data_IF_171773005860
#
_entry.id   IF_171773005860
#
_cell.length_a   1.000
_cell.length_b   1.000
_cell.length_c   1.000
_cell.angle_alpha   90.00
_cell.angle_beta   90.00
_cell.angle_gamma   90.00
#
_symmetry.space_group_name_H-M   'P 1'
#
loop_
_entity.id
_entity.type
_entity.pdbx_description
1 polymer ?
#
# COMPACT_ATOMS: atom_id res chain seq x y z
N UNK A 1 -26.67 22.72 -9.26
CA UNK A 1 -25.58 21.58 -8.99
C UNK A 1 -26.72 20.46 -8.19
N UNK A 2 -26.12 19.33 -8.65
CA UNK A 2 -26.59 18.40 -8.30
C UNK A 2 -26.61 17.97 -7.09
N UNK A 3 -27.78 17.59 -6.27
CA UNK A 3 -27.44 16.74 -4.53
C UNK A 3 -26.56 16.06 -4.63
N UNK A 4 -26.30 15.34 -5.34
CA UNK A 4 -25.24 13.94 -5.57
C UNK A 4 -23.55 14.51 -5.60
N UNK A 5 -23.68 15.53 -6.75
CA UNK A 5 -22.09 16.60 -6.62
C UNK A 5 -22.15 17.32 -5.49
N UNK A 6 -23.33 17.97 -5.12
CA UNK A 6 -23.08 18.64 -3.80
C UNK A 6 -22.10 18.28 -2.76
N UNK A 7 -22.86 16.64 -2.19
CA UNK A 7 -22.29 15.62 -1.20
C UNK A 7 -21.42 15.09 -1.44
N UNK A 8 -20.69 14.59 -2.76
CA UNK A 8 -19.38 14.28 -3.02
C UNK A 8 -18.06 15.62 -2.75
N UNK A 9 -18.64 16.96 -3.19
CA UNK A 9 -17.48 17.64 -3.08
C UNK A 9 -17.35 18.05 -1.66
N UNK A 10 -18.51 17.99 -0.56
CA UNK A 10 -18.37 18.45 0.39
C UNK A 10 -17.55 17.39 1.06
N UNK A 11 -17.97 15.88 0.91
CA UNK A 11 -17.32 14.94 1.65
C UNK A 11 -15.97 14.71 0.86
N UNK A 12 -15.26 14.90 -0.14
CA UNK A 12 -14.09 15.01 -0.02
C UNK A 12 -13.32 16.03 0.30
N UNK A 13 -13.98 17.60 0.67
CA UNK A 13 -13.57 18.41 1.50
C UNK A 13 -13.29 18.27 2.83
N UNK A 14 -14.08 17.27 3.36
CA UNK A 14 -13.90 17.00 4.92
C UNK A 14 -12.87 15.74 4.88
N UNK A 15 -12.32 14.89 3.78
CA UNK A 15 -11.77 13.85 3.80
C UNK A 15 -9.91 14.23 3.80
N UNK A 16 -10.10 15.70 3.16
CA UNK A 16 -8.98 16.53 3.39
C UNK A 16 -8.53 17.32 4.28
N UNK A 17 -9.47 17.03 5.58
CA UNK A 17 -9.20 17.97 6.43
C UNK A 17 -10.12 19.13 6.97
N UNK A 18 -10.73 19.88 5.59
CA UNK A 18 -12.15 20.51 6.05
C UNK A 18 -12.85 20.30 6.39
N UNK A 19 -13.37 19.16 7.37
CA UNK A 19 -14.53 18.68 8.40
C UNK A 19 -15.04 20.02 9.23
N UNK A 20 -14.40 20.84 9.90
CA UNK A 20 -15.39 21.89 10.71
C UNK A 20 -15.89 22.62 9.75
N UNK A 21 -15.35 23.31 8.28
CA UNK A 21 -16.05 23.97 7.78
C UNK A 21 -17.57 23.61 7.18
N UNK A 22 -17.96 22.49 7.33
CA UNK A 22 -19.26 21.82 6.64
C UNK A 22 -20.15 22.38 8.14
N UNK A 23 -21.44 22.77 7.50
CA UNK A 23 -22.88 22.44 7.96
C UNK A 23 -23.01 20.81 8.92
N UNK A 24 -24.25 20.73 9.85
CA UNK A 24 -23.88 20.26 10.53
C UNK A 24 -24.76 18.54 9.92
N UNK A 25 -25.75 18.87 8.65
CA UNK A 25 -26.36 17.90 7.72
C UNK A 25 -24.99 17.09 6.98
N UNK A 26 -24.19 18.34 6.77
CA UNK A 26 -22.87 17.84 5.28
C UNK A 26 -22.23 17.27 6.54
N UNK A 27 -21.52 17.28 7.64
CA UNK A 27 -20.79 16.23 8.86
C UNK A 27 -21.70 15.03 8.85
N UNK A 28 -23.04 14.84 8.90
CA UNK A 28 -23.32 13.55 9.25
C UNK A 28 -23.22 13.26 7.57
N UNK A 29 -23.64 13.32 6.75
CA UNK A 29 -23.32 12.94 5.12
C UNK A 29 -22.31 12.64 5.31
N UNK A 30 -21.05 13.17 5.50
CA UNK A 30 -19.75 13.10 5.18
C UNK A 30 -19.11 12.08 6.15
N UNK A 31 -19.49 11.78 7.20
CA UNK A 31 -19.12 10.66 8.27
C UNK A 31 -19.68 9.61 7.47
N UNK A 32 -21.03 9.44 7.52
CA UNK A 32 -21.80 8.16 7.05
C UNK A 32 -20.93 8.04 5.43
N UNK A 33 -20.36 8.61 4.61
CA UNK A 33 -20.31 8.09 3.42
C UNK A 33 -19.00 7.78 3.39
N UNK A 34 -17.83 8.14 4.44
CA UNK A 34 -16.65 7.83 4.49
C UNK A 34 -16.70 7.02 5.88
N UNK A 35 -17.43 6.39 6.10
CA UNK A 35 -18.20 5.22 7.27
C UNK A 35 -16.90 5.41 8.71
N UNK A 36 -17.18 7.05 9.03
CA UNK A 36 -16.13 7.49 10.56
C UNK A 36 -16.94 7.72 11.62
N UNK A 37 -17.35 6.44 12.56
CA UNK A 37 -17.83 6.44 13.43
C UNK A 37 -17.41 7.45 14.26
N UNK A 38 -16.20 7.82 14.51
CA UNK A 38 -15.48 8.71 14.93
C UNK A 38 -16.16 9.97 14.98
N UNK A 39 -16.65 10.46 14.36
CA UNK A 39 -16.58 11.89 13.74
C UNK A 39 -18.16 12.03 13.97
N UNK A 40 -19.28 10.65 13.81
CA UNK A 40 -20.39 10.60 14.56
C UNK A 40 -20.35 10.98 15.56
N UNK A 41 -19.65 10.27 16.77
CA UNK A 41 -19.30 10.36 18.11
C UNK A 41 -19.12 11.56 18.84
N UNK A 42 -18.11 11.73 17.76
CA UNK A 42 -17.62 13.55 18.31
C UNK A 42 -18.77 14.52 18.39
N UNK A 43 -19.97 13.94 17.27
CA UNK A 43 -21.14 14.90 17.75
C UNK A 43 -22.52 14.66 18.64
N UNK A 44 -21.63 13.78 19.46
CA UNK A 44 -23.21 13.04 19.89
C UNK A 44 -24.02 12.37 19.55
N UNK A 45 -23.81 12.02 18.11
CA UNK A 45 -24.79 11.04 17.25
C UNK A 45 -24.76 9.51 16.86
N UNK A 46 -25.89 8.86 17.09
CA UNK A 46 -25.63 7.22 16.59
C UNK A 46 -26.17 7.62 15.18
N UNK A 47 -25.59 6.31 14.55
CA UNK A 47 -25.69 6.27 13.43
C UNK A 47 -27.32 6.69 12.67
N UNK A 48 -28.12 5.87 13.27
CA UNK A 48 -29.62 5.94 13.49
C UNK A 48 -30.72 7.40 13.46
N UNK A 49 -29.81 7.93 14.59
CA UNK A 49 -30.14 9.56 14.61
C UNK A 49 -29.46 10.47 13.30
N UNK A 50 -28.17 10.02 12.92
CA UNK A 50 -27.43 10.40 11.78
C UNK A 50 -28.78 10.57 10.54
N UNK A 51 -28.62 9.12 10.37
CA UNK A 51 -29.76 8.66 8.90
C UNK A 51 -30.93 9.88 9.63
N UNK A 52 -31.81 9.77 10.47
CA UNK A 52 -32.95 9.83 10.49
C UNK A 52 -33.13 11.80 10.33
N UNK A 53 -31.56 12.20 10.70
CA UNK A 53 -31.48 14.21 10.55
C UNK A 53 -31.15 14.67 9.24
N UNK A 54 -30.54 13.70 8.45
CA UNK A 54 -29.87 13.80 7.08
C UNK A 54 -31.40 13.97 5.99
N UNK A 55 -32.50 13.21 6.38
CA UNK A 55 -33.33 12.85 5.92
C UNK A 55 -33.12 11.87 4.66
N UNK A 56 -34.34 11.11 3.89
CA UNK A 56 -34.46 9.75 3.26
C UNK A 56 -34.25 10.15 1.81
N UNK A 57 -34.66 11.33 1.34
CA UNK A 57 -33.63 11.85 0.18
C UNK A 57 -32.19 11.71 0.04
N UNK A 58 -31.32 12.06 1.28
CA UNK A 58 -29.97 12.46 1.34
C UNK A 58 -28.95 10.37 1.51
N UNK A 59 -30.34 10.46 2.00
CA UNK A 59 -29.67 8.78 3.03
C UNK A 59 -29.61 7.75 1.46
N UNK A 60 -30.93 7.80 0.72
CA UNK A 60 -31.20 7.79 -1.15
C UNK A 60 -29.67 7.51 -2.00
N UNK A 61 -29.27 9.09 -1.54
CA UNK A 61 -27.65 9.14 -2.64
C UNK A 61 -25.92 9.07 -1.69
N UNK A 62 -26.76 8.08 -0.69
CA UNK A 62 -24.79 7.80 0.20
C UNK A 62 -24.22 6.89 -0.48
N UNK A 63 -25.35 5.74 -1.08
CA UNK A 63 -24.27 4.73 -1.38
C UNK A 63 -23.45 4.84 -2.90
N UNK A 64 -24.33 5.62 -3.87
CA UNK A 64 -23.91 6.43 -4.93
C UNK A 64 -22.57 7.75 -4.83
N UNK A 65 -22.87 8.22 -3.45
CA UNK A 65 -21.92 9.16 -3.08
C UNK A 65 -20.37 8.54 -2.82
N UNK A 66 -20.67 7.59 -1.98
CA UNK A 66 -19.53 6.65 -1.47
C UNK A 66 -18.57 5.70 -2.21
N UNK A 67 -19.94 5.25 -3.66
CA UNK A 67 -18.84 5.33 -4.77
C UNK A 67 -17.88 6.10 -5.51
N UNK A 68 -18.45 7.34 -5.57
CA UNK A 68 -17.67 8.02 -6.25
C UNK A 68 -16.31 8.85 -5.35
N UNK A 69 -16.96 9.25 -4.32
CA UNK A 69 -16.03 9.42 -3.04
C UNK A 69 -14.50 8.17 -3.41
N UNK A 70 -14.79 7.18 -3.03
CA UNK A 70 -13.98 6.21 -2.79
C UNK A 70 -13.30 5.90 -4.26
N UNK A 71 -13.72 6.27 -5.35
CA UNK A 71 -13.10 6.36 -6.75
C UNK A 71 -12.08 7.65 -6.51
N UNK A 72 -12.60 8.51 -6.25
CA UNK A 72 -11.70 9.70 -6.21
C UNK A 72 -10.82 9.94 -4.74
N UNK A 73 -11.23 9.44 -4.08
CA UNK A 73 -10.07 9.25 -3.03
C UNK A 73 -8.69 8.10 -3.21
N UNK A 74 -9.58 7.31 -4.26
CA UNK A 74 -8.54 5.86 -4.41
C UNK A 74 -7.82 6.55 -5.53
N UNK A 75 -8.22 6.94 -6.87
CA UNK A 75 -7.20 7.79 -7.56
C UNK A 75 -6.43 9.18 -7.12
N UNK A 76 -6.89 9.58 -6.25
CA UNK A 76 -5.56 10.61 -5.27
C UNK A 76 -4.61 9.54 -4.35
N UNK A 77 -4.95 8.93 -3.77
CA UNK A 77 -4.30 7.88 -3.04
C UNK A 77 -3.54 7.40 -4.21
N UNK A 78 -3.50 6.71 -5.37
CA UNK A 78 -2.48 6.03 -6.13
C UNK A 78 -1.71 7.45 -6.85
N UNK A 79 -1.98 8.46 -7.13
CA UNK A 79 -1.31 10.26 -7.59
C UNK A 79 -0.05 10.21 -6.46
N UNK A 80 -0.64 10.07 -5.34
CA UNK A 80 0.29 10.34 -3.92
C UNK A 80 1.32 9.25 -3.65
N UNK A 81 0.64 8.11 -3.93
CA UNK A 81 1.55 6.98 -3.83
C UNK A 81 2.57 7.40 -4.89
N UNK A 82 2.35 7.46 -6.49
CA UNK A 82 3.23 8.14 -7.56
C UNK A 82 4.16 9.18 -7.44
N UNK A 83 3.49 9.85 -6.76
CA UNK A 83 4.31 11.08 -6.03
C UNK A 83 5.67 10.96 -5.21
N UNK A 84 5.57 9.86 -4.48
CA UNK A 84 5.94 9.50 -3.21
C UNK A 84 7.60 8.18 -3.51
N UNK A 85 6.88 7.32 -5.01
CA UNK A 85 7.45 6.61 -6.27
C UNK A 85 8.28 7.39 -7.01
N UNK A 86 7.98 8.72 -7.23
CA UNK A 86 8.56 9.64 -8.12
C UNK A 86 9.93 9.89 -7.36
N UNK A 87 9.37 10.33 -6.21
CA UNK A 87 10.57 11.17 -5.37
C UNK A 87 11.79 9.96 -5.01
N UNK A 88 11.40 9.07 -5.04
CA UNK A 88 12.41 7.57 -4.68
C UNK A 88 12.87 7.51 -6.00
N UNK A 89 12.59 7.56 -7.15
CA UNK A 89 12.91 7.10 -8.39
C UNK A 89 13.54 8.33 -8.81
N UNK A 90 13.90 9.38 -8.04
CA UNK A 90 14.64 11.03 -8.69
C UNK A 90 15.92 10.92 -8.76
N UNK A 91 16.10 10.28 -7.14
CA UNK A 91 17.77 9.79 -7.18
C UNK A 91 18.46 8.59 -7.67
N UNK A 92 18.96 9.00 -8.85
CA UNK A 92 20.12 8.09 -9.35
C UNK A 92 21.16 7.27 -8.77
N UNK A 93 20.81 7.60 -7.82
CA UNK A 93 21.86 7.07 -6.48
C UNK A 93 21.12 5.53 -6.22
N UNK A 94 22.11 4.74 -6.41
CA UNK A 94 21.54 2.95 -5.43
C UNK A 94 21.19 3.02 -4.12
N UNK A 95 20.04 2.90 -3.91
CA UNK A 95 20.12 2.55 -2.09
C UNK A 95 20.37 1.31 -1.38
N UNK A 96 21.02 1.46 -0.40
CA UNK A 96 21.43 -0.24 -0.17
C UNK A 96 19.89 -0.42 1.02
N UNK A 97 19.73 -1.40 1.00
CA UNK A 97 18.24 -2.26 1.76
C UNK A 97 18.89 -3.74 2.16
N UNK A 98 18.45 -3.88 3.25
CA UNK A 98 18.30 -5.41 3.90
C UNK A 98 16.88 -5.56 3.27
N UNK A 99 16.95 -7.25 3.32
CA UNK A 99 15.77 -7.51 2.22
C UNK A 99 15.59 -8.67 3.21
N UNK A 100 14.31 -9.47 3.37
CA UNK A 100 13.74 -10.90 4.08
C UNK A 100 12.50 -11.22 2.93
N UNK A 101 12.68 -12.35 2.00
CA UNK A 101 11.60 -12.51 1.34
C UNK A 101 10.51 -13.12 1.69
N UNK A 102 9.57 -12.25 1.64
CA UNK A 102 7.86 -12.85 2.30
C UNK A 102 7.45 -13.81 1.47
N UNK A 103 7.31 -13.81 0.33
CA UNK A 103 6.19 -15.03 -0.56
C UNK A 103 6.69 -14.39 -2.32
N UNK A 104 6.59 -15.45 -2.73
CA UNK A 104 6.97 -15.64 -4.28
C UNK A 104 5.60 -16.14 -5.25
N UNK A 105 5.58 -15.67 -6.16
CA UNK A 105 4.53 -16.16 -7.10
C UNK A 105 4.82 -16.32 -8.01
N UNK A 106 4.48 -17.36 -8.76
CA UNK A 106 4.91 -18.82 -10.13
C UNK A 106 3.97 -18.24 -10.94
N UNK A 107 4.07 -17.17 -12.09
CA UNK A 107 3.11 -17.03 -13.47
C UNK A 107 3.46 -18.52 -13.94
N UNK A 108 2.44 -19.28 -14.82
CA UNK A 108 2.48 -20.13 -15.52
C UNK A 108 3.67 -19.96 -16.82
N UNK A 109 3.97 -20.91 -16.69
CA UNK A 109 4.90 -20.94 -18.06
C UNK A 109 6.44 -20.09 -17.56
N UNK A 110 6.58 -20.01 -16.45
CA UNK A 110 7.49 -19.02 -16.59
C UNK A 110 7.99 -17.75 -16.95
N UNK A 111 7.16 -16.93 -17.37
CA UNK A 111 7.13 -15.72 -18.02
C UNK A 111 7.51 -14.51 -17.23
N UNK A 112 7.31 -14.67 -15.48
CA UNK A 112 7.56 -13.62 -15.13
C UNK A 112 7.83 -14.14 -13.11
N UNK A 113 8.60 -13.59 -12.67
CA UNK A 113 8.60 -14.01 -11.13
C UNK A 113 8.49 -12.78 -10.62
N UNK A 114 7.53 -13.20 -9.84
CA UNK A 114 6.98 -12.13 -8.65
C UNK A 114 7.37 -12.33 -7.12
N UNK A 115 8.08 -11.44 -6.60
CA UNK A 115 8.56 -12.02 -4.91
C UNK A 115 8.29 -10.58 -4.83
N UNK A 116 7.63 -10.88 -3.53
CA UNK A 116 7.25 -9.73 -2.00
C UNK A 116 8.42 -10.04 -0.98
N UNK A 117 8.80 -9.08 -0.99
CA UNK A 117 10.02 -8.93 0.69
C UNK A 117 9.96 -7.30 1.11
N UNK A 118 10.53 -7.81 2.25
CA UNK A 118 10.17 -7.15 3.60
C UNK A 118 11.75 -6.18 3.50
N UNK A 119 11.64 -4.96 3.27
CA UNK A 119 13.05 -4.48 2.92
C UNK A 119 12.91 -3.31 3.79
N UNK A 120 14.38 -3.24 4.35
CA UNK A 120 14.75 -2.18 5.28
C UNK A 120 15.80 -1.25 4.88
N UNK A 121 16.17 -0.11 4.81
CA UNK A 121 17.03 1.14 4.21
C UNK A 121 18.07 0.68 5.30
N UNK A 122 19.56 0.38 4.91
CA UNK A 122 20.33 0.68 6.07
C UNK A 122 20.31 2.14 6.56
N UNK A 123 20.55 1.89 7.94
CA UNK A 123 20.53 3.30 8.39
C UNK A 123 19.51 3.62 9.12
N UNK A 124 18.72 2.93 8.91
CA UNK A 124 16.90 3.31 8.66
C UNK A 124 16.00 2.35 9.78
N UNK A 125 14.97 2.48 10.52
CA UNK A 125 14.65 1.76 11.23
C UNK A 125 12.96 1.07 10.49
N UNK A 126 12.79 1.92 9.83
CA UNK A 126 11.37 1.76 9.13
C UNK A 126 11.42 0.85 8.13
N UNK A 127 10.65 0.01 8.01
CA UNK A 127 10.53 -1.19 6.90
C UNK A 127 9.64 -1.17 6.47
N UNK A 128 10.09 -1.57 4.76
CA UNK A 128 8.68 -1.21 3.52
C UNK A 128 8.59 -2.72 3.28
N UNK A 129 7.02 -3.15 2.69
CA UNK A 129 6.95 -3.96 2.13
C UNK A 129 6.73 -3.58 0.56
N UNK A 130 7.85 -3.95 -0.54
CA UNK A 130 8.10 -3.81 -1.85
C UNK A 130 7.87 -4.95 -2.36
N UNK A 131 7.00 -5.34 -3.63
CA UNK A 131 6.65 -6.01 -4.34
C UNK A 131 7.68 -6.37 -5.88
N UNK A 132 8.68 -7.03 -6.03
CA UNK A 132 9.67 -6.97 -7.23
C UNK A 132 9.04 -7.90 -8.50
N UNK A 133 9.20 -7.72 -9.57
CA UNK A 133 8.94 -8.40 -10.97
C UNK A 133 10.44 -8.55 -11.88
N UNK A 134 10.61 -9.72 -11.82
CA UNK A 134 11.86 -10.10 -13.00
C UNK A 134 11.13 -10.97 -13.87
N UNK A 135 11.60 -10.18 -15.08
CA UNK A 135 11.90 -10.73 -16.42
C UNK A 135 12.69 -12.10 -16.17
N UNK A 136 12.28 -12.88 -17.29
CA UNK A 136 12.88 -14.40 -17.58
C UNK A 136 14.04 -14.06 -17.41
N UNK A 137 15.28 -13.17 -18.27
CA UNK A 137 16.61 -13.28 -18.49
C UNK A 137 16.79 -12.93 -17.74
N UNK A 138 16.63 -12.35 -16.77
CA UNK A 138 17.60 -11.23 -15.88
C UNK A 138 16.93 -12.44 -13.93
N UNK A 139 15.50 -13.17 -13.87
CA UNK A 139 15.47 -13.87 -13.38
C UNK A 139 16.74 -14.87 -13.09
N UNK A 140 17.11 -15.52 -14.16
CA UNK A 140 18.20 -16.29 -14.74
C UNK A 140 19.09 -16.12 -14.47
N UNK A 141 19.63 -15.01 -14.84
CA UNK A 141 21.09 -14.06 -13.99
C UNK A 141 21.29 -13.99 -12.77
N UNK A 142 20.36 -13.40 -11.79
CA UNK A 142 20.28 -13.13 -10.57
C UNK A 142 20.34 -14.62 -9.73
N UNK A 143 19.84 -15.60 -10.27
CA UNK A 143 19.90 -17.01 -9.87
C UNK A 143 21.38 -17.66 -10.35
N UNK A 144 21.58 -17.14 -11.12
CA UNK A 144 23.53 -17.58 -11.89
C UNK A 144 23.97 -16.49 -10.58
N UNK A 145 23.70 -15.60 -10.49
CA UNK A 145 24.85 -14.78 -9.38
C UNK A 145 24.96 -15.44 -8.16
N UNK A 146 23.39 -15.47 -7.47
CA UNK A 146 23.27 -16.29 -6.38
C UNK A 146 24.05 -17.48 -6.37
N UNK A 147 23.76 -18.34 -6.96
CA UNK A 147 24.59 -19.36 -7.15
C UNK A 147 26.16 -19.22 -6.76
N UNK A 148 26.50 -18.60 -7.75
CA UNK A 148 27.71 -18.32 -7.82
C UNK A 148 28.52 -17.65 -6.25
N UNK A 149 27.42 -16.56 -5.86
CA UNK A 149 28.17 -15.98 -4.55
C UNK A 149 28.11 -17.12 -3.17
N UNK A 150 27.17 -18.15 -2.93
CA UNK A 150 27.33 -19.34 -2.65
C UNK A 150 28.30 -20.67 -2.78
N UNK A 151 28.79 -20.59 -3.72
CA UNK A 151 29.67 -21.38 -4.37
C UNK A 151 31.02 -20.94 -3.92
N UNK A 152 31.19 -19.82 -4.27
CA UNK A 152 32.58 -19.19 -3.56
C UNK A 152 32.79 -19.04 -2.14
N UNK A 153 31.44 -18.58 -1.32
CA UNK A 153 31.80 -18.54 -0.05
C UNK A 153 32.38 -19.61 0.62
N UNK A 154 31.79 -21.24 -0.25
CA UNK A 154 32.23 -22.78 0.39
C UNK A 154 33.53 -23.38 -0.28
N UNK A 155 33.61 -22.51 -1.33
CA UNK A 155 35.30 -22.87 -1.62
C UNK A 155 36.64 -22.54 -1.02
N UNK A 156 36.30 -21.30 -0.06
CA UNK A 156 37.60 -20.83 0.75
C UNK A 156 37.36 -21.51 2.03
N UNK A 157 36.38 -22.45 2.45
CA UNK A 157 36.42 -23.04 4.06
C UNK A 157 35.09 -22.59 3.83
N UNK A 158 33.94 -22.86 5.77
CA UNK A 158 33.40 -22.18 6.11
C UNK A 158 33.07 -20.99 5.94
N UNK A 159 31.57 -20.34 5.50
CA UNK A 159 31.36 -19.22 5.16
C UNK A 159 31.33 -18.04 6.72
N UNK A 160 31.33 -17.04 6.60
CA UNK A 160 31.49 -16.37 8.01
C UNK A 160 30.12 -16.43 8.33
N UNK A 161 29.41 -16.32 7.97
CA UNK A 161 27.91 -16.46 8.40
C UNK A 161 27.46 -17.71 8.48
N UNK A 162 27.91 -19.08 8.26
CA UNK A 162 27.77 -20.48 8.80
C UNK A 162 27.30 -20.73 10.10
N UNK A 163 25.85 -21.43 9.88
CA UNK A 163 25.27 -21.71 11.35
C UNK A 163 26.28 -22.65 12.00
N UNK A 164 26.55 -23.29 13.35
CA UNK A 164 26.55 -24.60 13.93
C UNK A 164 26.26 -25.92 13.08
N UNK A 165 26.37 -26.91 12.40
CA UNK A 165 26.20 -27.67 12.27
C UNK A 165 25.63 -27.33 10.48
N UNK A 166 25.72 -25.90 10.06
CA UNK A 166 25.71 -26.24 8.63
C UNK A 166 26.35 -26.50 7.61
N UNK A 167 25.69 -27.50 6.38
CA UNK A 167 26.49 -28.47 5.81
C UNK A 167 26.61 -27.25 4.38
N UNK A 168 27.10 -27.85 3.57
CA UNK A 168 27.61 -26.67 1.72
C UNK A 168 26.28 -27.71 1.33
N UNK A 169 24.99 -26.74 0.78
CA UNK A 169 24.26 -26.86 0.12
C UNK A 169 24.28 -27.39 -1.04
N UNK A 170 23.28 -28.25 -1.22
CA UNK A 170 22.99 -29.32 -2.75
C UNK A 170 23.16 -28.49 -4.13
N UNK A 171 22.09 -27.61 -3.77
CA UNK A 171 21.53 -26.66 -4.98
C UNK A 171 22.83 -25.72 -5.30
N UNK A 172 23.62 -25.54 -4.94
CA UNK A 172 24.69 -24.90 -5.45
C UNK A 172 25.67 -25.80 -6.27
N UNK A 173 25.82 -27.30 -6.44
CA UNK A 173 26.69 -27.89 -7.25
C UNK A 173 26.34 -27.77 -8.53
#
# INVERSE_FOLDING_TARGET
MDHLEHIVMKTIEAANGGYCRLSKGEKLAAALILNRHDWLEGMDYSVAQALEHIGPEWVSLIPAAAKQVALATGELMRIEVRAREESILTSLDTIDLNATLVTYGESPGYRRISMVMDVQPIGKETTFRLSMGLGVQDSATLARHIKEVHQRAWLRGEPLDVKPGEIRPKWID
#
